data_IF_422852378407
#
_entry.id   IF_422852378407
#
_cell.length_a   1.000
_cell.length_b   1.000
_cell.length_c   1.000
_cell.angle_alpha   90.00
_cell.angle_beta   90.00
_cell.angle_gamma   90.00
#
_symmetry.space_group_name_H-M   'P 1'
#
loop_
_entity.id
_entity.type
_entity.pdbx_description
1 polymer ?
#
# COMPACT_ATOMS: atom_id res chain seq x y z
N UNK A 1 -11.58 11.77 -1.25
CA UNK A 1 -10.50 11.04 -1.86
C UNK A 1 -9.53 11.24 -1.28
N UNK A 2 -8.69 12.10 -0.34
CA UNK A 2 -8.30 12.67 0.40
C UNK A 2 -8.23 11.37 1.57
N UNK A 3 -9.84 11.71 1.98
CA UNK A 3 -10.19 11.36 3.38
C UNK A 3 -10.42 9.97 3.91
N UNK A 4 -11.07 9.27 2.53
CA UNK A 4 -10.76 8.21 2.06
C UNK A 4 -9.96 7.24 2.17
N UNK A 5 -8.56 8.01 1.45
CA UNK A 5 -7.16 7.36 1.67
C UNK A 5 -6.64 7.03 3.51
N UNK A 6 -7.15 8.15 3.99
CA UNK A 6 -6.45 8.43 5.18
C UNK A 6 -7.15 7.47 6.21
N UNK A 7 -8.23 7.15 6.23
CA UNK A 7 -9.41 6.53 6.75
C UNK A 7 -9.27 4.53 6.18
N UNK A 8 -8.93 4.22 4.83
CA UNK A 8 -9.08 2.99 4.18
C UNK A 8 -7.76 2.60 4.00
N UNK A 9 -6.85 3.21 4.14
CA UNK A 9 -5.80 2.86 3.09
C UNK A 9 -4.48 2.35 4.14
N UNK A 10 -4.61 2.44 5.28
CA UNK A 10 -4.11 1.78 6.65
C UNK A 10 -4.49 0.46 7.14
N UNK A 11 -6.10 -0.01 6.44
CA UNK A 11 -6.45 -0.97 6.81
C UNK A 11 -6.15 -1.78 5.30
N UNK A 12 -6.59 -1.54 4.74
CA UNK A 12 -5.59 -1.94 3.27
C UNK A 12 -4.22 -2.37 3.22
N UNK A 13 -3.49 -1.78 4.20
CA UNK A 13 -2.02 -1.58 4.24
C UNK A 13 -1.65 -3.23 5.50
N UNK A 14 -2.64 -3.03 6.32
CA UNK A 14 -2.65 -4.04 7.60
C UNK A 14 -3.19 -5.27 6.67
N UNK A 15 -4.22 -5.51 6.07
CA UNK A 15 -4.46 -6.84 5.49
C UNK A 15 -3.28 -6.81 4.31
N UNK A 16 -2.78 -6.16 3.73
CA UNK A 16 -1.80 -6.47 2.90
C UNK A 16 -0.63 -7.56 3.69
N UNK A 17 -0.16 -6.43 4.87
CA UNK A 17 0.96 -7.45 5.35
C UNK A 17 0.11 -8.93 5.97
N UNK A 18 -0.53 -8.95 6.49
CA UNK A 18 -1.14 -10.22 6.82
C UNK A 18 -1.43 -11.22 6.30
N UNK A 19 -1.87 -10.60 4.92
CA UNK A 19 -2.19 -11.70 3.77
C UNK A 19 -0.81 -12.24 3.02
N UNK A 20 0.24 -11.49 2.98
CA UNK A 20 1.84 -11.83 3.02
C UNK A 20 2.44 -12.64 3.72
N UNK A 21 2.30 -12.46 5.02
CA UNK A 21 2.48 -13.57 5.95
C UNK A 21 2.12 -14.31 6.35
N UNK A 22 0.64 -14.42 5.79
CA UNK A 22 -0.03 -16.05 5.90
C UNK A 22 -0.26 -16.87 4.28
N UNK A 23 0.46 -16.25 3.60
CA UNK A 23 0.54 -16.87 2.47
C UNK A 23 -0.43 -16.90 1.46
N UNK A 24 -1.58 -16.05 2.08
CA UNK A 24 -3.11 -15.58 0.68
C UNK A 24 -2.65 -14.92 0.16
N UNK A 25 -1.88 -15.46 -1.27
CA UNK A 25 -1.45 -14.52 -2.56
C UNK A 25 -2.29 -13.45 -3.09
N UNK A 26 -3.30 -14.27 -3.58
CA UNK A 26 -4.49 -13.66 -4.31
C UNK A 26 -5.12 -12.28 -3.24
N UNK A 27 -5.46 -12.42 -1.54
CA UNK A 27 -5.65 -11.73 -1.55
C UNK A 27 -4.93 -10.83 -1.08
N UNK A 28 -3.30 -10.58 -1.11
CA UNK A 28 -2.21 -9.61 -1.19
C UNK A 28 -2.20 -9.39 -2.51
N UNK A 29 -2.77 -9.94 -3.74
CA UNK A 29 -2.39 -9.34 -4.97
C UNK A 29 -3.10 -8.24 -4.79
N UNK A 30 -5.18 -8.45 -4.43
CA UNK A 30 -5.82 -7.23 -4.11
C UNK A 30 -5.67 -6.63 -3.65
N UNK A 31 -4.97 -6.03 -2.35
CA UNK A 31 -4.85 -5.55 -1.61
C UNK A 31 -3.45 -4.71 -2.11
N UNK A 32 -2.60 -5.07 -2.45
CA UNK A 32 -1.42 -4.42 -3.47
C UNK A 32 -1.94 -3.68 -4.56
N UNK A 33 -2.94 -4.25 -5.31
CA UNK A 33 -3.64 -3.39 -6.36
C UNK A 33 -4.60 -2.46 -6.26
N UNK A 34 -5.19 -2.70 -4.92
CA UNK A 34 -5.78 -1.33 -4.32
C UNK A 34 -5.54 0.09 -3.90
N UNK A 35 -4.06 -0.69 -2.92
CA UNK A 35 -3.05 0.44 -2.67
C UNK A 35 -2.50 1.11 -3.95
N UNK A 36 -2.21 0.49 -4.92
CA UNK A 36 -1.75 1.43 -6.19
C UNK A 36 -3.17 2.06 -7.10
N UNK A 37 -4.18 1.77 -6.54
CA UNK A 37 -5.09 2.83 -7.55
C UNK A 37 -4.86 3.63 -6.20
N UNK A 38 -5.29 3.82 -4.87
CA UNK A 38 -5.53 4.60 -3.98
C UNK A 38 -4.39 6.12 -4.41
N UNK A 39 -3.08 5.33 -4.39
CA UNK A 39 -1.49 6.37 -4.70
C UNK A 39 -2.00 6.95 -5.78
N UNK A 40 -2.45 5.83 -7.09
CA UNK A 40 -2.57 6.99 -8.03
C UNK A 40 -3.63 8.09 -8.36
N UNK A 41 -4.27 7.98 -7.77
CA UNK A 41 -5.39 8.61 -7.75
C UNK A 41 -5.53 10.06 -6.79
N UNK A 42 -4.39 10.05 -5.94
CA UNK A 42 -3.78 10.90 -4.79
C UNK A 42 -2.40 11.49 -5.73
N UNK A 43 -2.33 11.35 -6.80
CA UNK A 43 -1.18 11.70 -7.59
C UNK A 43 -0.03 11.43 -6.41
N UNK A 44 0.54 9.99 -5.67
CA UNK A 44 1.68 9.84 -5.15
C UNK A 44 2.54 8.46 -5.74
N UNK A 45 3.42 9.18 -6.92
CA UNK A 45 4.02 8.00 -7.98
C UNK A 45 5.17 7.27 -7.44
N UNK A 46 5.60 7.43 -6.09
CA UNK A 46 6.50 6.52 -5.21
C UNK A 46 5.90 5.48 -4.68
N UNK A 47 4.59 5.76 -3.77
CA UNK A 47 3.93 4.91 -3.18
C UNK A 47 3.15 3.78 -4.47
N UNK A 48 2.84 4.79 -5.56
CA UNK A 48 1.98 3.77 -7.10
C UNK A 48 3.03 2.79 -7.45
N UNK A 49 4.08 3.04 -7.66
CA UNK A 49 5.52 2.63 -7.80
C UNK A 49 5.74 1.45 -7.20
N UNK A 50 5.50 1.13 -5.76
CA UNK A 50 6.06 0.42 -4.99
C UNK A 50 5.29 -0.55 -4.57
N UNK A 51 3.39 -0.37 -4.90
CA UNK A 51 2.34 -0.81 -4.59
C UNK A 51 2.34 -1.94 -5.88
N UNK A 52 2.29 -1.25 -7.22
CA UNK A 52 2.88 -1.82 -8.46
C UNK A 52 3.70 -3.13 -8.26
N UNK A 53 4.86 -2.99 -7.80
CA UNK A 53 5.99 -3.66 -7.89
C UNK A 53 5.63 -4.59 -6.60
N UNK A 54 5.23 -4.71 -5.79
CA UNK A 54 4.17 -5.40 -4.63
C UNK A 54 3.61 -6.13 -5.12
N UNK A 55 2.65 -5.77 -5.97
CA UNK A 55 1.19 -6.89 -6.86
C UNK A 55 1.87 -7.65 -7.91
N UNK A 56 3.07 -7.44 -8.11
CA UNK A 56 3.62 -7.91 -9.53
C UNK A 56 4.56 -9.16 -8.64
N UNK A 57 5.34 -8.77 -7.43
CA UNK A 57 6.13 -10.26 -6.20
C UNK A 57 5.24 -11.05 -6.37
N UNK A 58 3.92 -10.55 -5.58
CA UNK A 58 3.18 -11.53 -5.08
C UNK A 58 2.54 -12.81 -6.03
N UNK A 59 2.53 -12.20 -7.20
CA UNK A 59 2.38 -13.03 -8.28
C UNK A 59 2.82 -13.81 -8.73
N UNK A 60 4.09 -13.81 -8.12
CA UNK A 60 5.54 -14.53 -8.93
C UNK A 60 6.84 -14.85 -7.63
N UNK A 61 6.98 -14.10 -6.91
CA UNK A 61 7.83 -14.34 -5.75
C UNK A 61 7.52 -13.88 -4.46
N UNK A 62 7.14 -14.31 -3.84
CA UNK A 62 6.76 -14.51 -2.60
C UNK A 62 7.39 -14.10 -1.34
N UNK A 63 8.48 -14.49 -1.26
CA UNK A 63 9.51 -14.49 -0.26
C UNK A 63 10.08 -13.18 -0.84
N UNK A 64 10.32 -12.52 -2.21
CA UNK A 64 10.82 -11.33 -2.41
C UNK A 64 9.55 -10.02 -2.08
N UNK A 65 8.59 -10.34 -2.30
CA UNK A 65 7.24 -9.30 -1.83
C UNK A 65 7.56 -9.56 -0.37
N UNK A 66 7.69 -10.45 0.75
CA UNK A 66 7.81 -10.37 2.09
C UNK A 66 8.96 -9.85 2.43
N UNK A 67 10.30 -9.62 1.55
CA UNK A 67 11.46 -9.21 2.08
C UNK A 67 11.66 -7.04 1.76
N UNK A 68 10.50 -6.97 0.69
CA UNK A 68 10.21 -5.82 -0.15
C UNK A 68 9.17 -4.88 0.91
N UNK A 69 8.21 -5.55 1.56
CA UNK A 69 6.61 -5.32 2.41
C UNK A 69 7.54 -4.26 2.97
N UNK A 70 8.57 -3.68 4.36
CA UNK A 70 8.81 -2.84 4.85
C UNK A 70 9.12 -1.67 3.68
N UNK A 71 10.00 -1.72 3.08
CA UNK A 71 9.81 -0.67 2.18
C UNK A 71 8.66 0.12 1.73
N UNK A 72 7.61 -0.94 1.61
CA UNK A 72 6.69 -0.26 1.12
C UNK A 72 5.72 0.05 2.48
N UNK A 73 5.68 -0.19 2.95
CA UNK A 73 5.46 0.31 4.63
C UNK A 73 5.92 1.68 5.62
N UNK A 74 7.10 1.61 4.97
CA UNK A 74 7.85 3.09 5.70
C UNK A 74 7.16 4.48 5.12
N UNK A 75 7.08 3.85 3.19
CA UNK A 75 6.42 4.69 2.38
C UNK A 75 5.31 5.29 2.28
N UNK A 76 4.53 4.00 2.45
CA UNK A 76 3.17 4.10 3.19
C UNK A 76 2.84 5.24 3.81
N UNK A 77 3.65 4.85 5.25
CA UNK A 77 3.42 5.88 5.93
C UNK A 77 3.68 7.65 6.25
N UNK A 78 4.74 7.54 5.19
CA UNK A 78 5.48 9.18 5.21
C UNK A 78 3.88 9.63 4.30
N UNK A 79 3.26 8.81 3.17
CA UNK A 79 1.81 9.68 2.63
C UNK A 79 0.82 9.81 3.75
N UNK A 80 0.86 8.75 4.29
CA UNK A 80 -0.38 9.19 5.62
C UNK A 80 -0.16 9.86 6.31
N UNK A 81 0.97 10.31 6.63
CA UNK A 81 1.64 11.63 7.53
C UNK A 81 1.13 12.66 6.95
N UNK A 82 1.48 13.13 5.72
CA UNK A 82 1.99 14.11 5.06
C UNK A 82 0.19 14.71 4.40
N UNK A 83 -0.19 13.41 4.29
CA UNK A 83 -1.85 13.18 3.88
C UNK A 83 -3.03 14.02 5.01
N UNK A 84 -2.63 13.66 6.48
CA UNK A 84 -3.14 14.34 7.41
C UNK A 84 -2.84 15.18 7.93
N UNK A 85 -1.39 15.72 7.95
CA UNK A 85 -1.33 17.16 7.67
C UNK A 85 -1.59 17.98 7.11
N UNK A 86 -1.82 18.07 5.94
CA UNK A 86 -2.71 18.85 4.50
C UNK A 86 -4.29 19.03 5.17
N UNK A 87 -4.80 17.63 5.46
CA UNK A 87 -6.25 17.65 5.57
C UNK A 87 -6.50 19.14 7.09
N UNK A 88 -5.66 18.96 7.97
CA UNK A 88 -5.54 19.45 9.37
C UNK A 88 -4.84 21.03 8.87
N UNK A 89 -4.55 21.65 7.69
CA UNK A 89 -4.29 22.87 7.74
C UNK A 89 -5.37 23.50 6.51
N UNK A 90 -6.21 22.74 5.85
CA UNK A 90 -7.40 23.24 5.51
C UNK A 90 -8.55 23.59 6.38
#
# INVERSE_FOLDING_TARGET
MLSAFIEIAPTTMHALREAIATGQTSDAQRHAHTLKGSAANLAMPTLEKLAREMEHLIGGDTDEAARKLSEVEDHFDLCVNDAERYRNEL
#
